data_IF_859569531989
#
_entry.id   IF_859569531989
#
_cell.length_a   1.000
_cell.length_b   1.000
_cell.length_c   1.000
_cell.angle_alpha   90.00
_cell.angle_beta   90.00
_cell.angle_gamma   90.00
#
_symmetry.space_group_name_H-M   'P 1'
#
loop_
_entity.id
_entity.type
_entity.pdbx_description
1 polymer ?
#
# COMPACT_ATOMS: atom_id res chain seq x y z
N UNK A 1 11.03 -7.16 -15.20
CA UNK A 1 11.77 -6.02 -14.38
C UNK A 1 11.09 -6.87 -12.91
N UNK A 2 11.58 -7.01 -11.83
CA UNK A 2 10.86 -7.61 -10.88
C UNK A 2 10.73 -6.65 -9.41
N UNK A 3 9.71 -5.92 -8.82
CA UNK A 3 9.89 -5.34 -7.71
C UNK A 3 8.84 -6.06 -6.88
N UNK A 4 9.71 -6.08 -5.35
CA UNK A 4 8.75 -6.79 -4.17
C UNK A 4 8.73 -6.08 -2.92
N UNK A 5 7.16 -5.68 -2.59
CA UNK A 5 7.08 -4.94 -1.38
C UNK A 5 7.40 -5.87 0.20
N UNK A 6 7.84 -5.87 1.20
CA UNK A 6 8.35 -6.16 2.33
C UNK A 6 8.17 -5.31 3.49
N UNK A 7 7.55 -5.53 4.33
CA UNK A 7 7.96 -4.84 6.11
C UNK A 7 9.43 -4.98 6.11
N UNK A 8 10.02 -6.48 5.34
CA UNK A 8 12.06 -6.66 6.01
C UNK A 8 11.79 -7.36 7.20
N UNK A 9 10.75 -7.52 7.68
CA UNK A 9 11.01 -8.24 9.75
C UNK A 9 11.00 -9.80 9.54
N UNK A 10 10.97 -10.44 8.28
CA UNK A 10 11.33 -11.68 8.42
C UNK A 10 12.52 -11.93 7.67
N UNK A 11 13.32 -13.31 7.48
CA UNK A 11 13.93 -13.94 7.13
C UNK A 11 15.15 -14.08 7.78
N UNK A 12 16.24 -14.66 7.25
CA UNK A 12 17.56 -14.55 8.14
C UNK A 12 17.96 -13.42 7.26
N UNK A 13 19.32 -12.52 7.51
CA UNK A 13 20.49 -11.99 6.73
C UNK A 13 21.42 -12.24 5.45
N UNK A 14 21.31 -13.81 5.73
CA UNK A 14 21.51 -14.57 4.10
C UNK A 14 21.05 -15.00 3.39
N UNK A 15 19.38 -14.96 3.58
CA UNK A 15 18.46 -15.15 2.77
C UNK A 15 18.23 -13.73 1.96
N UNK A 16 18.44 -12.10 2.79
CA UNK A 16 18.60 -10.91 2.23
C UNK A 16 20.13 -10.76 0.83
N UNK A 17 20.69 -11.32 1.49
CA UNK A 17 22.24 -11.40 0.54
C UNK A 17 22.05 -12.58 -0.52
N UNK A 18 21.37 -13.23 -0.66
CA UNK A 18 21.37 -14.71 -1.67
C UNK A 18 20.29 -13.96 -2.51
N UNK A 19 18.82 -13.03 -2.25
CA UNK A 19 18.23 -12.44 -3.14
C UNK A 19 18.33 -11.34 -3.76
N UNK A 20 19.81 -10.48 -3.04
CA UNK A 20 20.07 -9.42 -3.23
C UNK A 20 20.79 -9.92 -4.79
N UNK A 21 21.51 -11.20 -4.51
CA UNK A 21 22.63 -11.59 -6.08
C UNK A 21 21.09 -12.37 -6.73
N UNK A 22 20.03 -12.71 -6.43
CA UNK A 22 19.31 -13.33 -7.52
C UNK A 22 17.98 -12.36 -8.49
N UNK A 23 18.05 -10.88 -7.89
CA UNK A 23 17.66 -9.97 -8.08
C UNK A 23 18.65 -9.00 -9.17
N UNK A 24 19.95 -8.87 -8.62
CA UNK A 24 20.93 -8.02 -9.36
C UNK A 24 20.25 -6.97 -9.77
N UNK A 25 20.22 -6.70 -10.93
CA UNK A 25 20.28 -4.71 -11.30
C UNK A 25 19.05 -5.04 -12.03
N UNK A 26 17.81 -6.09 -12.21
CA UNK A 26 16.58 -6.52 -13.05
C UNK A 26 15.37 -6.21 -12.39
N UNK A 27 15.51 -5.94 -11.03
CA UNK A 27 14.80 -5.12 -9.87
C UNK A 27 15.12 -4.81 -8.91
N UNK A 28 13.99 -4.54 -7.98
CA UNK A 28 14.31 -3.87 -6.80
C UNK A 28 13.27 -4.13 -5.64
N UNK A 29 13.57 -3.72 -3.55
CA UNK A 29 12.89 -4.21 -3.00
C UNK A 29 12.14 -2.82 -2.53
N UNK A 30 11.18 -2.69 -1.92
CA UNK A 30 10.25 -2.09 -1.65
C UNK A 30 10.39 -2.42 0.31
N UNK A 31 11.03 -1.58 0.92
CA UNK A 31 10.92 -1.71 2.28
C UNK A 31 9.80 -0.89 2.76
N UNK A 32 8.66 -1.48 3.47
CA UNK A 32 7.85 -0.52 3.67
C UNK A 32 7.07 -0.36 5.11
N UNK A 33 8.03 0.64 5.45
CA UNK A 33 8.79 1.05 7.03
C UNK A 33 8.00 2.74 7.42
N UNK A 34 6.99 2.47 8.19
CA UNK A 34 5.88 3.72 8.27
C UNK A 34 6.38 4.23 9.47
N UNK A 35 7.53 4.70 10.07
CA UNK A 35 8.21 5.44 10.98
C UNK A 35 9.43 4.75 11.44
N UNK A 36 10.63 5.44 12.42
CA UNK A 36 11.22 4.73 13.33
C UNK A 36 11.31 4.29 14.86
N UNK A 37 12.12 3.61 15.18
CA UNK A 37 11.90 2.40 16.56
C UNK A 37 11.09 2.66 17.29
N UNK A 38 10.33 3.96 17.43
CA UNK A 38 9.37 4.29 18.76
C UNK A 38 8.18 3.88 17.57
N UNK A 39 7.95 4.20 16.56
CA UNK A 39 6.64 4.35 15.82
C UNK A 39 6.28 3.43 14.88
N UNK A 40 7.21 2.74 14.36
CA UNK A 40 7.35 1.87 12.74
C UNK A 40 5.75 1.02 13.46
N UNK A 41 6.06 0.44 15.33
CA UNK A 41 5.28 -0.45 15.36
C UNK A 41 3.43 -0.26 15.66
N UNK A 42 3.31 0.69 16.09
CA UNK A 42 1.92 1.26 15.62
C UNK A 42 1.23 1.00 14.35
N UNK A 43 1.47 0.97 13.54
CA UNK A 43 1.00 0.95 12.39
C UNK A 43 1.65 -1.01 11.47
N UNK A 44 2.95 -1.03 11.67
CA UNK A 44 3.61 -1.98 11.32
C UNK A 44 3.64 -2.77 12.06
N UNK A 45 2.48 -3.88 13.00
CA UNK A 45 2.22 -4.66 14.19
C UNK A 45 3.05 -6.01 13.55
N UNK A 46 3.47 -6.35 14.59
CA UNK A 46 4.42 -8.34 14.92
C UNK A 46 6.19 -7.63 13.76
N UNK A 47 6.36 -6.19 13.61
CA UNK A 47 7.60 -6.39 13.04
C UNK A 47 8.86 -5.81 14.44
N UNK A 48 9.92 -6.22 14.05
CA UNK A 48 11.35 -5.97 14.71
C UNK A 48 11.86 -4.70 14.02
N UNK A 49 12.10 -3.86 14.51
CA UNK A 49 12.87 -2.73 14.28
C UNK A 49 14.37 -3.04 13.46
N UNK A 50 14.91 -3.69 14.79
CA UNK A 50 16.41 -4.03 14.25
C UNK A 50 16.73 -4.90 13.46
N UNK A 51 15.70 -5.53 13.32
CA UNK A 51 15.86 -6.68 12.49
C UNK A 51 15.39 -6.45 10.76
N UNK A 52 14.71 -5.18 10.71
CA UNK A 52 14.40 -4.73 9.41
C UNK A 52 15.20 -3.81 9.22
N UNK A 53 16.07 -2.45 10.00
CA UNK A 53 17.34 -2.62 9.69
C UNK A 53 18.35 -3.62 9.13
N UNK A 54 18.74 -4.74 9.72
CA UNK A 54 19.67 -5.43 9.70
C UNK A 54 19.36 -6.47 8.25
N UNK A 55 18.24 -6.56 8.07
CA UNK A 55 17.62 -7.31 6.95
C UNK A 55 18.03 -6.35 5.49
N UNK A 56 17.34 -5.08 5.66
CA UNK A 56 17.57 -3.97 4.73
C UNK A 56 18.82 -3.42 4.47
N UNK A 57 20.01 -3.55 5.14
CA UNK A 57 21.32 -3.44 5.26
C UNK A 57 22.18 -4.63 4.36
N UNK A 58 21.77 -5.85 4.82
CA UNK A 58 21.85 -7.08 3.97
C UNK A 58 21.77 -6.99 2.73
N UNK A 59 20.60 -7.01 2.74
CA UNK A 59 20.31 -6.64 1.01
C UNK A 59 21.08 -5.78 0.53
N UNK A 60 21.04 -4.15 0.74
CA UNK A 60 22.03 -3.46 0.20
C UNK A 60 23.55 -3.80 0.10
N UNK A 61 24.06 -4.09 0.96
CA UNK A 61 25.63 -4.68 1.05
C UNK A 61 26.27 -5.69 0.20
N UNK A 62 24.74 -6.50 0.15
CA UNK A 62 25.20 -7.65 -1.90
C UNK A 62 24.62 -6.63 -2.48
N UNK A 63 24.38 -5.14 -2.75
CA UNK A 63 24.12 -5.06 -4.14
C UNK A 63 22.99 -4.96 -4.79
N UNK A 64 21.65 -5.50 -3.57
CA UNK A 64 20.36 -4.70 -3.80
C UNK A 64 19.92 -3.52 -4.02
N UNK A 65 19.04 -3.54 -4.86
CA UNK A 65 18.26 -2.13 -5.49
C UNK A 65 17.56 -2.02 -3.88
N UNK A 66 17.41 -0.84 -3.07
CA UNK A 66 16.59 -0.74 -1.85
C UNK A 66 15.66 0.48 -2.05
N UNK A 67 14.32 0.45 -2.12
CA UNK A 67 13.42 1.98 -1.72
C UNK A 67 12.53 1.64 -0.49
N UNK A 68 12.56 2.81 0.17
CA UNK A 68 11.98 2.86 1.33
C UNK A 68 10.45 3.94 1.29
N UNK A 69 9.39 3.07 1.14
CA UNK A 69 8.24 3.57 1.25
C UNK A 69 7.60 4.01 2.80
N UNK A 70 7.38 5.23 2.70
CA UNK A 70 7.16 5.76 4.44
C UNK A 70 5.74 6.60 4.40
N UNK A 71 4.33 5.78 4.76
CA UNK A 71 3.37 6.30 5.08
C UNK A 71 3.17 7.24 6.02
N UNK A 72 2.70 8.38 6.23
CA UNK A 72 2.86 9.33 6.78
C UNK A 72 2.00 9.11 7.51
N UNK A 73 1.28 8.97 9.02
CA UNK A 73 0.37 9.52 9.80
C UNK A 73 0.56 10.50 11.07
N UNK A 74 -0.28 10.97 11.79
CA UNK A 74 -0.01 11.58 12.73
C UNK A 74 1.37 11.82 13.56
N UNK A 75 1.01 10.29 14.09
CA UNK A 75 2.37 9.49 15.15
C UNK A 75 3.41 9.61 14.37
N UNK A 76 4.16 9.81 13.46
CA UNK A 76 4.87 9.42 12.80
C UNK A 76 5.63 10.66 11.90
N UNK A 77 4.48 11.66 11.22
CA UNK A 77 4.67 12.71 10.27
C UNK A 77 6.20 13.50 11.24
N UNK A 78 6.68 13.41 12.35
CA UNK A 78 7.36 14.42 12.23
C UNK A 78 8.97 13.69 12.65
N UNK A 79 8.90 12.73 12.05
CA UNK A 79 10.39 12.01 11.83
C UNK A 79 10.15 11.51 10.04
N UNK A 80 9.52 12.20 9.74
CA UNK A 80 9.50 12.12 8.03
C UNK A 80 11.42 12.18 7.25
N UNK A 81 11.86 13.46 8.01
CA UNK A 81 13.28 13.67 7.69
C UNK A 81 13.88 13.36 8.22
N UNK A 82 13.97 13.04 9.40
CA UNK A 82 15.39 11.75 9.95
C UNK A 82 14.91 10.50 9.59
N UNK A 83 13.89 9.81 9.25
CA UNK A 83 13.83 8.58 8.24
C UNK A 83 14.79 8.83 6.77
N UNK A 84 14.45 10.08 6.44
CA UNK A 84 14.82 10.23 4.69
C UNK A 84 16.27 10.53 4.79
N UNK A 85 16.76 11.21 6.28
CA UNK A 85 18.44 10.91 6.44
C UNK A 85 18.66 9.58 6.18
N UNK A 86 18.09 9.07 7.43
CA UNK A 86 18.68 7.31 7.75
C UNK A 86 18.48 6.85 6.62
N UNK A 87 17.18 6.80 5.60
CA UNK A 87 17.43 6.05 4.32
C UNK A 87 18.61 6.32 3.26
N UNK A 88 19.42 7.60 3.50
CA UNK A 88 20.42 7.48 3.07
C UNK A 88 21.92 7.45 3.42
N UNK A 89 21.95 7.30 4.88
CA UNK A 89 23.20 6.63 5.22
C UNK A 89 23.11 5.68 5.23
N UNK A 90 22.12 4.74 5.00
CA UNK A 90 21.82 2.72 5.06
C UNK A 90 21.76 2.45 3.62
N UNK A 91 22.05 3.70 2.32
CA UNK A 91 21.79 3.24 0.83
C UNK A 91 21.01 2.77 0.26
N UNK A 92 19.99 3.25 1.00
CA UNK A 92 18.66 3.30 0.07
C UNK A 92 18.50 4.19 -1.30
N UNK A 93 17.89 3.32 -2.46
CA UNK A 93 18.66 4.63 -3.74
C UNK A 93 17.38 5.39 -3.87
N UNK A 94 15.92 5.16 -3.19
CA UNK A 94 14.90 5.98 -2.81
C UNK A 94 14.34 5.77 -1.65
N UNK A 95 13.92 7.30 -1.05
CA UNK A 95 13.06 7.07 -0.27
C UNK A 95 11.43 8.16 -0.61
N UNK A 96 10.38 7.45 -0.09
CA UNK A 96 9.50 7.92 -1.11
C UNK A 96 8.17 7.86 0.26
N UNK A 97 7.51 9.02 0.34
CA UNK A 97 6.39 9.18 1.41
C UNK A 97 5.41 9.30 0.68
N UNK A 98 4.47 8.92 1.81
CA UNK A 98 3.16 8.01 0.95
C UNK A 98 1.77 8.85 1.76
N UNK A 99 0.79 9.04 1.33
CA UNK A 99 -0.38 8.98 2.47
C UNK A 99 -1.21 7.75 2.27
N UNK A 100 -2.23 7.34 3.13
CA UNK A 100 -3.04 6.43 3.44
C UNK A 100 -4.39 6.68 2.74
N UNK A 101 -4.45 6.26 1.82
CA UNK A 101 -6.09 6.08 1.36
C UNK A 101 -7.40 5.24 2.25
N UNK A 102 -6.34 4.74 3.00
CA UNK A 102 -7.58 4.28 4.60
C UNK A 102 -8.62 5.47 4.76
N UNK A 103 -7.87 6.56 5.21
CA UNK A 103 -9.05 7.98 5.40
C UNK A 103 -10.10 8.15 4.48
N UNK A 104 -10.14 7.73 3.53
CA UNK A 104 -11.19 7.73 2.52
C UNK A 104 -12.46 6.48 1.95
N UNK A 105 -13.63 6.94 2.42
CA UNK A 105 -14.25 6.25 2.06
C UNK A 105 -15.33 6.62 1.18
N UNK A 106 -14.86 5.48 -0.33
CA UNK A 106 -15.60 6.11 -1.33
C UNK A 106 -17.22 5.29 -1.32
N UNK A 107 -18.01 4.80 -0.56
CA UNK A 107 -19.32 4.75 -0.06
C UNK A 107 -19.96 5.59 0.30
N UNK A 108 -19.18 6.46 1.00
CA UNK A 108 -19.88 7.86 1.75
C UNK A 108 -19.67 8.94 1.25
N UNK A 109 -18.40 9.08 0.52
CA UNK A 109 -17.91 10.53 -0.03
C UNK A 109 -17.33 11.17 1.42
N UNK A 110 -17.14 10.71 1.92
CA UNK A 110 -16.57 11.11 3.66
C UNK A 110 -15.26 10.91 3.65
N UNK A 111 -14.61 11.69 4.29
CA UNK A 111 -12.94 11.37 5.28
C UNK A 111 -13.47 11.12 6.53
N UNK A 112 -12.20 10.16 7.11
CA UNK A 112 -12.52 9.73 8.11
C UNK A 112 -11.41 10.27 8.64
N UNK A 113 -10.83 11.12 9.38
CA UNK A 113 -9.93 11.29 10.23
C UNK A 113 -8.55 10.20 10.84
N UNK A 114 -9.60 9.10 11.51
CA UNK A 114 -9.20 8.30 11.60
C UNK A 114 -9.51 6.49 11.68
N UNK A 115 -8.46 5.57 11.54
CA UNK A 115 -9.36 4.44 11.70
C UNK A 115 -8.76 3.53 13.01
N UNK A 116 -9.38 2.86 12.90
CA UNK A 116 -9.49 2.22 14.46
C UNK A 116 -9.10 0.51 14.18
N UNK A 117 -7.79 0.05 15.10
CA UNK A 117 -7.23 -1.35 14.57
C UNK A 117 -6.63 -1.79 15.92
N UNK A 118 -6.25 -3.11 16.39
CA UNK A 118 -5.74 -3.76 17.28
C UNK A 118 -3.96 -3.74 17.90
N UNK A 119 -4.30 -4.15 18.94
CA UNK A 119 -2.66 -3.88 19.03
C UNK A 119 -2.13 -5.70 18.91
N UNK A 120 -0.99 -5.88 19.72
CA UNK A 120 -0.95 -7.04 19.61
C UNK A 120 -1.09 -7.61 21.18
N UNK A 121 -1.64 -6.96 21.52
CA UNK A 121 -2.59 -7.27 22.85
C UNK A 121 -4.19 -7.45 22.68
N UNK A 122 -4.25 -7.33 21.31
CA UNK A 122 -5.87 -6.93 21.23
C UNK A 122 -6.20 -5.69 21.63
N UNK A 123 -5.90 -4.93 22.15
CA UNK A 123 -5.90 -3.43 22.57
C UNK A 123 -6.44 -2.66 21.62
N UNK A 124 -7.70 -2.16 21.15
CA UNK A 124 -7.75 -0.78 20.37
C UNK A 124 -7.07 0.50 20.48
N UNK A 125 -6.48 0.42 19.47
CA UNK A 125 -5.40 1.98 18.74
C UNK A 125 -6.07 2.52 17.64
N UNK A 126 -6.35 3.84 17.83
CA UNK A 126 -6.39 4.58 16.71
C UNK A 126 -5.16 5.21 16.30
N UNK A 127 -5.19 5.09 15.06
CA UNK A 127 -4.30 5.73 13.75
C UNK A 127 -5.39 6.97 13.13
N UNK A 128 -4.48 8.38 13.20
CA UNK A 128 -4.89 9.26 12.70
C UNK A 128 -4.07 9.61 11.53
N UNK A 129 -4.75 10.68 10.70
CA UNK A 129 -4.07 11.22 9.68
C UNK A 129 -3.45 12.27 9.68
N UNK A 130 -2.36 12.36 9.08
CA UNK A 130 -1.44 13.38 9.58
C UNK A 130 -1.82 14.36 9.83
N UNK A 131 -1.61 15.58 10.64
CA UNK A 131 -1.89 17.32 10.54
C UNK A 131 -1.62 18.04 9.88
N UNK A 132 -0.36 17.84 9.39
CA UNK A 132 0.19 18.87 8.37
C UNK A 132 0.54 19.08 6.99
N UNK A 133 -0.08 19.90 6.59
CA UNK A 133 -0.55 20.34 5.42
C UNK A 133 0.22 19.83 4.35
N UNK A 134 1.56 19.66 4.15
CA UNK A 134 2.19 18.93 3.33
C UNK A 134 2.21 17.58 3.27
N UNK A 135 1.37 16.56 4.25
CA UNK A 135 1.33 14.81 3.93
C UNK A 135 -0.26 15.13 3.96
N UNK A 136 -1.12 16.05 3.85
CA UNK A 136 -2.46 16.19 3.58
C UNK A 136 -2.72 15.01 2.50
N UNK A 137 -4.03 14.28 2.31
CA UNK A 137 -3.66 13.44 1.22
C UNK A 137 -4.49 14.45 -0.19
N UNK A 138 -3.88 13.91 -1.11
CA UNK A 138 -4.44 15.08 -1.83
C UNK A 138 -5.10 14.70 -2.83
N UNK A 139 -5.94 13.30 -2.72
CA UNK A 139 -7.17 12.99 -3.10
C UNK A 139 -8.11 13.28 -2.04
N UNK A 140 -7.75 13.79 -1.36
CA UNK A 140 -9.14 14.29 -0.37
C UNK A 140 -8.98 15.98 -0.43
N UNK A 141 -7.87 16.23 -1.03
CA UNK A 141 -7.71 17.77 -1.59
C UNK A 141 -8.54 18.25 -2.66
N UNK A 142 -8.11 17.48 -3.93
CA UNK A 142 -8.80 17.43 -4.89
C UNK A 142 -10.68 17.30 -5.06
N UNK A 143 -10.80 15.83 -3.96
CA UNK A 143 -11.97 15.53 -3.91
C UNK A 143 -13.04 16.91 -3.15
N UNK A 144 -12.36 17.51 -2.16
CA UNK A 144 -13.02 18.85 -1.29
C UNK A 144 -12.57 20.30 -2.27
N UNK A 145 -11.64 20.55 -3.23
CA UNK A 145 -11.74 21.47 -4.25
C UNK A 145 -12.83 21.12 -4.93
N UNK A 146 -13.16 20.03 -5.51
CA UNK A 146 -14.42 19.95 -6.76
C UNK A 146 -15.98 19.63 -5.61
N UNK A 147 -15.56 19.13 -4.34
CA UNK A 147 -17.03 19.54 -3.81
C UNK A 147 -17.03 21.09 -3.36
N UNK A 148 -16.69 22.00 -3.23
CA UNK A 148 -16.77 23.29 -3.04
C UNK A 148 -16.98 24.14 -4.72
N UNK A 149 -16.03 23.71 -5.70
CA UNK A 149 -16.61 24.44 -6.82
C UNK A 149 -18.04 23.85 -7.63
N UNK A 150 -18.57 23.14 -6.62
CA UNK A 150 -19.88 22.37 -7.50
C UNK A 150 -20.64 22.13 -6.37
N UNK A 151 -21.64 22.52 -6.16
CA UNK A 151 -22.92 21.74 -5.31
C UNK A 151 -23.00 20.59 -5.86
N UNK A 152 -22.17 19.61 -5.51
CA UNK A 152 -21.93 17.90 -6.16
C UNK A 152 -22.99 17.56 -5.12
N UNK A 153 -24.27 17.56 -4.83
CA UNK A 153 -25.02 16.40 -4.12
C UNK A 153 -24.38 14.87 -4.92
N UNK A 154 -23.66 14.58 -3.93
CA UNK A 154 -22.85 13.36 -4.00
C UNK A 154 -24.55 12.18 -3.73
N UNK A 155 -24.73 11.53 -4.76
CA UNK A 155 -26.62 10.71 -4.88
C UNK A 155 -25.60 9.44 -4.15
N UNK A 156 -26.61 9.62 -3.29
CA UNK A 156 -26.23 8.56 -2.12
C UNK A 156 -26.84 6.93 -2.95
N UNK A 157 -26.59 6.99 -3.50
CA UNK A 157 -26.64 5.46 -5.02
C UNK A 157 -25.25 5.49 -5.35
N UNK A 158 -24.39 4.60 -5.26
CA UNK A 158 -23.31 3.78 -5.74
C UNK A 158 -22.95 4.30 -7.17
N UNK A 159 -21.68 5.34 -6.63
CA UNK A 159 -21.12 6.36 -7.68
C UNK A 159 -20.51 4.93 -8.36
N UNK A 160 -20.68 5.26 -9.67
CA UNK A 160 -20.26 4.41 -10.82
C UNK A 160 -18.58 5.09 -11.27
N UNK A 161 -17.95 4.44 -10.28
CA UNK A 161 -16.09 4.82 -10.58
C UNK A 161 -15.72 4.61 -12.35
N UNK A 162 -16.62 4.17 -13.10
CA UNK A 162 -15.79 4.13 -14.63
C UNK A 162 -16.92 4.77 -15.23
N UNK A 163 -18.14 5.69 -14.74
CA UNK A 163 -18.67 6.69 -15.64
C UNK A 163 -19.19 6.14 -16.96
N UNK A 164 -20.10 4.37 -16.81
CA UNK A 164 -20.56 3.53 -17.45
C UNK A 164 -21.59 2.69 -17.10
N UNK A 165 -21.81 2.19 -15.84
CA UNK A 165 -22.78 1.64 -15.08
C UNK A 165 -23.60 2.56 -14.46
N UNK A 166 -25.25 2.53 -15.06
CA UNK A 166 -25.92 3.16 -14.62
C UNK A 166 -27.23 1.95 -13.21
N UNK A 167 -28.02 2.40 -12.68
CA UNK A 167 -28.41 1.48 -11.99
C UNK A 167 -29.32 0.96 -12.19
N UNK A 168 -29.68 1.17 -13.81
CA UNK A 168 -30.73 -0.02 -14.39
C UNK A 168 -29.38 -1.14 -14.66
N UNK A 169 -28.07 -0.53 -15.17
CA UNK A 169 -27.54 -2.34 -15.01
C UNK A 169 -27.14 -3.21 -14.08
N UNK A 170 -27.60 -2.84 -12.75
CA UNK A 170 -27.39 -3.82 -11.77
C UNK A 170 -28.39 -4.41 -11.29
N UNK A 171 -29.92 -3.69 -12.28
CA UNK A 171 -31.50 -4.65 -11.97
C UNK A 171 -31.52 -5.68 -12.50
N UNK A 172 -30.92 -6.39 -13.53
CA UNK A 172 -30.70 -7.06 -14.20
C UNK A 172 -29.20 -8.02 -14.51
N UNK A 173 -28.86 -8.87 -13.90
CA UNK A 173 -28.29 -9.91 -13.71
C UNK A 173 -27.99 -10.30 -15.31
N UNK A 174 -28.57 -10.69 -16.39
CA UNK A 174 -28.20 -10.61 -17.87
C UNK A 174 -28.22 -9.04 -18.17
N UNK A 175 -28.23 -8.43 -17.65
CA UNK A 175 -27.20 -6.77 -18.71
C UNK A 175 -26.26 -6.90 -18.01
N UNK A 176 -25.70 -7.07 -16.70
CA UNK A 176 -24.09 -7.09 -16.02
C UNK A 176 -23.84 -7.96 -17.07
N UNK A 177 -24.12 -8.79 -16.71
CA UNK A 177 -22.82 -10.18 -17.39
C UNK A 177 -22.84 -9.67 -19.08
N UNK A 178 -23.68 -9.29 -20.02
CA UNK A 178 -23.53 -8.63 -21.10
C UNK A 178 -22.69 -7.89 -21.25
N UNK A 179 -22.42 -6.58 -20.15
CA UNK A 179 -21.48 -5.77 -19.99
C UNK A 179 -20.27 -6.13 -19.72
N UNK A 180 -19.93 -7.49 -18.35
CA UNK A 180 -18.52 -8.16 -18.21
C UNK A 180 -18.10 -8.69 -19.83
N UNK A 181 -19.20 -9.30 -20.39
CA UNK A 181 -18.56 -9.84 -21.71
C UNK A 181 -18.78 -9.22 -22.62
N UNK A 182 -19.17 -7.70 -22.81
CA UNK A 182 -18.55 -6.82 -24.21
C UNK A 182 -17.53 -5.72 -24.02
N UNK A 183 -17.13 -5.75 -22.29
CA UNK A 183 -16.45 -4.74 -22.03
C UNK A 183 -14.98 -5.63 -22.03
N UNK A 184 -13.59 -4.66 -23.05
CA UNK A 184 -12.65 -5.05 -22.80
C UNK A 184 -11.87 -4.89 -22.04
N UNK A 185 -11.39 -6.03 -20.96
CA UNK A 185 -10.85 -6.08 -19.82
C UNK A 185 -9.23 -5.52 -20.11
N UNK A 186 -8.99 -4.24 -20.01
CA UNK A 186 -7.45 -4.20 -19.85
C UNK A 186 -6.70 -4.36 -18.24
N UNK A 187 -6.28 -5.30 -18.75
CA UNK A 187 -4.83 -5.91 -17.60
C UNK A 187 -3.93 -5.23 -17.15
N UNK A 188 -3.43 -4.42 -16.17
CA UNK A 188 -2.29 -3.47 -15.74
C UNK A 188 -1.14 -4.60 -15.54
N UNK A 189 -1.44 -5.59 -15.20
CA UNK A 189 -0.78 -7.07 -14.67
C UNK A 189 -0.34 -7.60 -16.10
N UNK A 190 -1.23 -8.01 -17.30
CA UNK A 190 -0.78 -8.37 -18.64
C UNK A 190 -0.24 -7.46 -19.18
N UNK A 191 -0.40 -6.21 -19.08
CA UNK A 191 0.55 -4.96 -20.27
C UNK A 191 1.74 -4.71 -19.62
N UNK A 192 2.00 -4.74 -18.22
CA UNK A 192 3.17 -4.59 -17.07
C UNK A 192 3.92 -5.05 -17.50
N UNK A 193 3.33 -7.09 -17.61
CA UNK A 193 4.09 -8.09 -17.83
C UNK A 193 4.61 -8.52 -16.29
N UNK A 194 3.62 -8.67 -15.28
CA UNK A 194 3.74 -8.11 -13.77
C UNK A 194 3.44 -9.65 -13.40
N UNK A 195 4.04 -10.44 -12.24
CA UNK A 195 3.68 -11.63 -11.28
C UNK A 195 3.83 -10.76 -9.82
N UNK A 196 2.37 -11.59 -9.29
CA UNK A 196 2.39 -11.45 -7.92
C UNK A 196 3.15 -12.42 -6.88
N UNK A 197 3.70 -11.62 -6.00
CA UNK A 197 4.48 -13.31 -5.20
C UNK A 197 4.17 -12.84 -3.58
N UNK A 198 3.48 -14.07 -3.35
CA UNK A 198 3.06 -13.81 -1.72
C UNK A 198 3.97 -14.00 -0.51
N UNK A 199 3.83 -13.12 0.66
CA UNK A 199 5.04 -13.74 1.73
C UNK A 199 5.02 -15.44 1.89
N UNK A 200 4.45 -16.15 1.74
CA UNK A 200 4.84 -17.74 1.45
C UNK A 200 5.32 -18.14 0.22
N UNK A 201 5.64 -17.69 -0.48
CA UNK A 201 6.34 -17.77 -1.85
C UNK A 201 5.56 -18.34 -3.33
N UNK A 202 4.07 -18.15 -2.80
CA UNK A 202 3.36 -18.72 -4.38
C UNK A 202 3.50 -17.19 -5.20
N UNK A 203 3.72 -17.94 -6.24
CA UNK A 203 3.61 -17.29 -7.37
C UNK A 203 1.54 -17.02 -7.80
N UNK A 204 1.66 -15.74 -7.95
CA UNK A 204 -0.02 -15.52 -8.62
C UNK A 204 0.31 -14.46 -9.85
N UNK A 205 -0.58 -14.65 -11.15
CA UNK A 205 -1.26 -13.81 -11.98
C UNK A 205 -1.48 -12.38 -11.44
N UNK A 206 -2.04 -11.99 -10.35
CA UNK A 206 -2.62 -10.85 -9.81
C UNK A 206 -2.87 -10.89 -8.20
N UNK A 207 -2.54 -9.37 -7.57
CA UNK A 207 -2.49 -9.06 -6.51
C UNK A 207 -4.27 -9.21 -6.22
N UNK A 208 -4.63 -9.11 -7.00
CA UNK A 208 -6.28 -8.69 -6.14
C UNK A 208 -6.86 -10.14 -6.75
N UNK A 209 -6.32 -11.24 -7.41
CA UNK A 209 -6.88 -12.40 -7.48
C UNK A 209 -6.32 -13.66 -6.20
N UNK A 210 -4.50 -12.49 -5.65
CA UNK A 210 -4.30 -13.23 -4.82
C UNK A 210 -5.07 -12.94 -3.41
N UNK A 211 -5.39 -11.59 -3.25
CA UNK A 211 -6.35 -11.53 -1.79
C UNK A 211 -7.56 -11.89 -2.00
N UNK A 212 -8.51 -12.59 -2.68
CA UNK A 212 -9.66 -13.44 -2.84
C UNK A 212 -8.84 -15.19 -2.34
N UNK A 213 -8.10 -15.53 -3.15
CA UNK A 213 -7.05 -16.66 -3.35
C UNK A 213 -6.81 -16.90 -1.68
N UNK A 214 -6.33 -15.70 -1.04
CA UNK A 214 -5.53 -16.47 0.02
C UNK A 214 -6.40 -17.13 1.20
N UNK A 215 -8.07 -16.64 1.26
CA UNK A 215 -8.64 -17.19 1.64
C UNK A 215 -9.14 -18.68 1.67
N UNK A 216 -8.52 -19.37 0.16
CA UNK A 216 -8.96 -20.54 -0.04
C UNK A 216 -7.97 -21.43 0.50
N UNK A 217 -7.23 -21.13 1.22
CA UNK A 217 -5.84 -21.57 1.03
C UNK A 217 -5.64 -22.09 2.80
N UNK A 218 -6.39 -21.17 3.48
CA UNK A 218 -6.58 -21.41 5.01
C UNK A 218 -8.07 -21.53 5.31
N UNK A 219 -8.69 -22.55 4.30
CA UNK A 219 -9.82 -22.85 5.06
C UNK A 219 -9.22 -24.73 4.90
#
# INVERSE_FOLDING_TARGET
>A
YLSMNTNGSARTKQWWKDLAEVIGTDGYVIFSIDGLEDTNYLYRKNTNWDKIMENAKSFIDAGGIAHWEYIVFEHNEHQVEEARRLSEQMGFQKFQVKTSSRFFSSVAGSTKSYIKTLDRTGMEIVIREPRGAAYANQFTKEMSSIAEEKEIIFPTKKVDLLGKLTPELFNSRSKVQQHYDSTPIKCKVKEEKSIYVSAEGILQPCCWVAGQMYNWYHT
#
